data_IF_087101093309
#
_entry.id   IF_087101093309
#
_cell.length_a   1.000
_cell.length_b   1.000
_cell.length_c   1.000
_cell.angle_alpha   90.00
_cell.angle_beta   90.00
_cell.angle_gamma   90.00
#
_symmetry.space_group_name_H-M   'P 1'
#
loop_
_entity.id
_entity.type
_entity.pdbx_description
1 polymer ?
#
# COMPACT_ATOMS: atom_id res chain seq x y z
N UNK A 1 -23.95 -6.69 10.20
CA UNK A 1 -23.09 -6.85 9.90
C UNK A 1 -22.38 -6.21 10.14
N UNK A 2 -20.88 -5.92 10.79
CA UNK A 2 -20.20 -4.65 10.72
C UNK A 2 -19.41 -4.44 9.30
N UNK A 3 -20.12 -3.19 8.69
CA UNK A 3 -19.33 -2.79 7.54
C UNK A 3 -17.85 -2.63 8.13
N UNK A 4 -16.83 -2.93 7.52
CA UNK A 4 -15.67 -2.71 7.97
C UNK A 4 -15.22 -0.96 7.61
N UNK A 5 -15.62 0.04 9.04
CA UNK A 5 -14.78 1.42 8.51
C UNK A 5 -14.04 1.31 7.89
N UNK A 6 -13.42 1.89 6.46
CA UNK A 6 -12.04 1.45 5.76
C UNK A 6 -10.71 1.66 6.64
N UNK A 7 -10.35 0.92 7.31
CA UNK A 7 -9.31 1.69 8.69
C UNK A 7 -7.89 2.24 7.71
N UNK A 8 -8.06 1.78 6.16
CA UNK A 8 -6.70 2.00 5.44
C UNK A 8 -6.53 2.99 4.64
N UNK A 9 -5.78 4.31 5.05
CA UNK A 9 -6.09 5.17 3.91
C UNK A 9 -5.00 5.04 2.69
N UNK A 10 -4.07 4.19 2.93
CA UNK A 10 -3.15 3.39 1.43
C UNK A 10 -3.83 2.70 0.90
N UNK A 11 -5.41 2.32 0.84
CA UNK A 11 -6.24 2.04 0.02
C UNK A 11 -6.74 2.38 -1.17
N UNK A 12 -6.71 3.37 -1.62
CA UNK A 12 -7.18 4.35 -1.93
C UNK A 12 -5.66 4.92 -2.87
N UNK A 13 -4.91 5.08 -2.33
CA UNK A 13 -3.67 5.12 -3.02
C UNK A 13 -3.06 4.56 -3.72
N UNK A 14 -2.60 2.80 -3.59
CA UNK A 14 -2.27 1.73 -3.92
C UNK A 14 -3.84 1.10 -4.66
N UNK A 15 -4.56 1.62 -5.58
CA UNK A 15 -5.69 1.11 -6.54
C UNK A 15 -4.70 0.60 -7.43
N UNK A 16 -5.83 -0.36 -8.30
CA UNK A 16 -4.92 -1.08 -9.57
C UNK A 16 -4.40 -0.06 -11.00
N UNK A 17 -3.33 0.04 -11.45
CA UNK A 17 -3.36 1.42 -12.21
C UNK A 17 -2.92 2.20 -11.64
N UNK A 18 -2.49 2.48 -10.31
CA UNK A 18 -2.64 3.82 -9.40
C UNK A 18 -1.09 4.80 -10.33
N UNK A 19 -0.40 4.07 -10.62
CA UNK A 19 1.39 4.33 -10.74
C UNK A 19 1.35 4.03 -12.32
N UNK A 20 1.77 4.75 -13.35
CA UNK A 20 2.41 4.97 -14.32
C UNK A 20 3.67 4.05 -14.86
N UNK A 21 4.21 3.90 -16.39
CA UNK A 21 5.84 3.77 -16.57
C UNK A 21 6.34 4.90 -15.60
N UNK A 22 6.68 5.86 -15.48
CA UNK A 22 7.98 6.81 -14.87
C UNK A 22 7.40 7.22 -13.08
N UNK A 23 6.30 6.33 -12.70
CA UNK A 23 5.84 6.18 -11.70
C UNK A 23 6.73 6.01 -10.46
N UNK A 24 7.66 5.67 -10.47
CA UNK A 24 8.11 5.00 -9.46
C UNK A 24 8.47 5.20 -8.30
N UNK A 25 9.07 7.05 -8.36
CA UNK A 25 9.36 7.81 -7.43
C UNK A 25 7.94 7.98 -6.41
N UNK A 26 6.54 8.01 -6.98
CA UNK A 26 5.29 8.29 -6.26
C UNK A 26 4.72 7.15 -5.91
N UNK A 27 5.02 6.07 -6.35
CA UNK A 27 4.93 4.69 -5.94
C UNK A 27 5.93 4.40 -4.69
N UNK A 28 6.93 4.41 -4.71
CA UNK A 28 8.02 4.42 -3.47
C UNK A 28 7.45 5.36 -2.19
N UNK A 29 6.86 6.63 -2.29
CA UNK A 29 5.95 7.71 -1.26
C UNK A 29 5.44 7.41 -1.27
N UNK A 30 4.21 6.17 -1.87
CA UNK A 30 3.12 5.95 -1.20
C UNK A 30 3.18 4.43 -0.36
N UNK A 31 4.22 3.78 -0.94
CA UNK A 31 4.81 2.59 0.16
C UNK A 31 5.01 2.97 1.68
N UNK A 32 5.79 3.92 1.48
CA UNK A 32 6.49 4.27 2.67
C UNK A 32 5.00 4.93 3.21
N UNK A 33 4.52 5.47 3.19
CA UNK A 33 3.29 6.06 3.87
C UNK A 33 2.52 5.01 4.50
N UNK A 34 2.30 4.05 3.60
CA UNK A 34 1.61 2.54 3.53
C UNK A 34 2.21 1.66 4.68
N UNK A 35 3.35 1.62 5.10
CA UNK A 35 3.99 1.31 6.01
C UNK A 35 4.35 1.97 6.94
N UNK A 36 3.85 3.19 7.07
CA UNK A 36 4.05 3.92 8.45
C UNK A 36 2.72 3.62 9.09
N UNK A 37 1.60 3.47 8.06
CA UNK A 37 0.01 3.35 9.00
C UNK A 37 0.26 1.96 9.57
N UNK A 38 0.48 1.10 8.85
CA UNK A 38 0.71 -0.26 9.30
C UNK A 38 1.67 -0.25 10.39
N UNK A 39 2.42 0.10 10.86
CA UNK A 39 3.56 0.29 11.72
C UNK A 39 2.75 0.93 12.88
N UNK A 40 2.15 1.95 12.68
CA UNK A 40 1.74 2.43 13.80
C UNK A 40 0.51 1.75 14.32
N UNK A 41 -0.09 1.13 13.38
CA UNK A 41 -1.35 0.06 14.08
C UNK A 41 -1.09 -0.49 14.75
N UNK A 42 0.31 -0.97 14.32
CA UNK A 42 1.37 -2.52 15.05
C UNK A 42 1.72 -2.34 16.81
N UNK A 43 1.42 -0.72 16.93
CA UNK A 43 1.88 -0.49 18.60
C UNK A 43 0.84 -0.48 19.21
N UNK A 44 -0.45 -0.88 18.87
CA UNK A 44 -1.75 -0.81 19.53
C UNK A 44 -2.56 -1.96 19.22
N UNK A 45 -2.49 -2.26 18.24
CA UNK A 45 -3.41 -3.39 17.50
C UNK A 45 -2.46 -4.40 16.70
N UNK A 46 -2.15 -5.18 17.18
CA UNK A 46 -1.14 -6.26 15.96
C UNK A 46 -1.93 -6.80 15.64
N UNK A 47 -3.15 -7.61 15.63
CA UNK A 47 -3.67 -8.09 14.36
C UNK A 47 -4.56 -7.41 13.69
N UNK A 48 -4.99 -6.20 13.74
CA UNK A 48 -4.88 -5.03 12.85
C UNK A 48 -4.41 -4.83 12.12
N UNK A 49 -3.35 -4.67 12.44
CA UNK A 49 -1.94 -4.74 11.69
C UNK A 49 -1.59 -5.58 11.22
N UNK A 50 -1.58 -6.97 11.14
CA UNK A 50 -1.65 -7.70 10.45
C UNK A 50 -2.47 -8.12 9.06
N UNK A 51 -3.82 -8.01 9.46
CA UNK A 51 -4.78 -7.90 8.35
C UNK A 51 -4.56 -6.54 7.31
N UNK A 52 -3.78 -5.50 7.76
CA UNK A 52 -3.46 -4.54 6.99
C UNK A 52 -2.28 -4.82 6.03
N UNK A 53 -1.03 -5.26 6.84
CA UNK A 53 -0.11 -5.83 5.90
C UNK A 53 -0.26 -7.57 4.75
N UNK A 54 -1.52 -7.86 4.91
CA UNK A 54 -1.94 -8.75 3.63
C UNK A 54 -2.00 -7.73 2.76
N UNK A 55 -3.40 -7.12 3.60
CA UNK A 55 -4.18 -6.30 2.66
C UNK A 55 -3.12 -5.51 1.42
N UNK A 56 -2.08 -5.05 2.12
CA UNK A 56 -1.10 -3.92 1.83
C UNK A 56 -0.59 -5.03 0.16
N UNK A 57 -0.10 -5.81 0.68
CA UNK A 57 0.71 -7.03 -0.31
C UNK A 57 -0.28 -7.19 -1.72
N UNK A 58 -1.44 -7.65 -0.92
CA UNK A 58 -2.74 -7.60 -2.04
C UNK A 58 -2.65 -6.39 -2.79
N UNK A 59 -2.35 -5.51 -2.66
CA UNK A 59 -2.96 -4.28 -3.36
C UNK A 59 -1.54 -3.82 -4.20
N UNK A 60 -0.47 -4.51 -3.45
CA UNK A 60 1.32 -3.74 -4.29
C UNK A 60 1.30 -4.29 -5.69
N UNK A 61 0.96 -5.28 -6.09
CA UNK A 61 1.30 -5.81 -7.44
C UNK A 61 0.37 -5.14 -8.39
N UNK A 62 -1.19 -5.17 -8.45
CA UNK A 62 -1.99 -4.35 -9.28
C UNK A 62 -1.39 -2.81 -9.36
N UNK A 63 -1.20 -2.47 -8.20
CA UNK A 63 -1.08 -1.04 -8.02
C UNK A 63 0.08 -0.48 -8.68
N UNK A 64 1.68 -1.62 -9.10
CA UNK A 64 2.99 -1.22 -9.77
C UNK A 64 2.86 -1.83 -11.26
N UNK A 65 1.74 -2.88 -11.64
CA UNK A 65 1.93 -3.38 -12.88
C UNK A 65 2.36 -2.40 -13.88
N UNK A 66 2.13 -1.39 -13.78
CA UNK A 66 2.45 -0.23 -14.97
C UNK A 66 3.89 0.12 -14.56
N UNK A 67 4.50 0.07 -13.74
CA UNK A 67 5.65 1.03 -13.42
C UNK A 67 6.99 0.08 -14.18
N UNK A 68 7.53 0.85 -14.48
CA UNK A 68 9.11 0.64 -14.96
C UNK A 68 9.76 0.51 -13.87
N UNK A 69 10.67 -0.39 -13.72
CA UNK A 69 11.38 -0.90 -12.44
C UNK A 69 12.88 -1.38 -13.02
N UNK A 70 12.70 -1.01 -14.78
CA UNK A 70 14.18 -1.59 -15.05
C UNK A 70 15.55 -0.58 -14.82
N UNK A 71 15.54 0.08 -14.38
CA UNK A 71 16.05 1.51 -13.51
C UNK A 71 16.93 1.47 -12.39
N UNK A 72 16.09 0.45 -11.31
CA UNK A 72 16.39 -0.07 -9.91
C UNK A 72 16.48 0.92 -9.03
N UNK A 73 15.39 1.65 -9.31
CA UNK A 73 14.42 2.65 -8.52
C UNK A 73 13.26 2.53 -7.28
N UNK A 74 13.44 1.15 -7.37
CA UNK A 74 11.66 0.12 -6.95
C UNK A 74 12.52 -0.93 -6.22
#
# INVERSE_FOLDING_TARGET
>A
MKTPSRPWSFRQRLRTRAFGWRGSKLAIERLKEALGEVKTAARYDPETAAEGAILLMERLWPALQQVDSSSGAL
#
